data_IF_218910188426
#
_entry.id   IF_218910188426
#
_cell.length_a   1.000
_cell.length_b   1.000
_cell.length_c   1.000
_cell.angle_alpha   90.00
_cell.angle_beta   90.00
_cell.angle_gamma   90.00
#
_symmetry.space_group_name_H-M   'P 1'
#
loop_
_entity.id
_entity.type
_entity.pdbx_description
1 polymer ?
#
# COMPACT_ATOMS: atom_id res chain seq x y z
N UNK A 1 -36.85 -28.49 21.19
CA UNK A 1 -36.16 -27.43 21.50
C UNK A 1 -34.47 -28.04 22.49
N UNK A 2 -33.17 -28.65 21.06
CA UNK A 2 -32.37 -28.88 21.60
C UNK A 2 -31.22 -29.26 20.27
N UNK A 3 -31.33 -28.48 19.11
CA UNK A 3 -30.20 -28.18 17.74
C UNK A 3 -30.40 -26.81 17.59
N UNK A 4 -30.70 -26.22 18.06
CA UNK A 4 -30.49 -24.88 18.12
C UNK A 4 -29.12 -23.88 18.60
N UNK A 5 -28.54 -25.05 20.05
CA UNK A 5 -27.64 -24.02 20.48
C UNK A 5 -26.15 -24.17 19.66
N UNK A 6 -25.93 -25.41 18.86
CA UNK A 6 -25.00 -25.15 18.19
C UNK A 6 -24.65 -24.26 17.13
N UNK A 7 -25.27 -23.47 16.58
CA UNK A 7 -25.44 -22.88 15.35
C UNK A 7 -25.12 -21.48 15.96
N UNK A 8 -25.54 -20.99 16.76
CA UNK A 8 -25.39 -19.74 17.81
C UNK A 8 -23.99 -19.49 17.99
N UNK A 9 -22.91 -20.30 18.22
CA UNK A 9 -21.92 -20.22 18.67
C UNK A 9 -20.56 -20.10 17.44
N UNK A 10 -21.27 -20.89 16.35
CA UNK A 10 -20.06 -20.40 15.03
C UNK A 10 -20.18 -19.33 14.19
N UNK A 11 -21.20 -18.65 14.62
CA UNK A 11 -21.76 -17.52 14.34
C UNK A 11 -20.57 -15.92 14.74
N UNK A 12 -20.30 -16.47 15.57
CA UNK A 12 -19.18 -15.70 16.56
C UNK A 12 -17.60 -15.14 16.19
N UNK A 13 -17.69 -16.34 15.83
CA UNK A 13 -15.68 -16.40 15.25
C UNK A 13 -15.32 -15.34 14.00
N UNK A 14 -16.17 -14.78 13.36
CA UNK A 14 -15.85 -14.01 12.32
C UNK A 14 -15.02 -12.55 12.76
N UNK A 15 -15.69 -12.48 14.05
CA UNK A 15 -15.64 -10.82 14.91
C UNK A 15 -14.38 -10.74 15.08
N UNK A 16 -12.92 -12.09 15.18
CA UNK A 16 -12.24 -11.88 15.58
C UNK A 16 -11.10 -12.15 14.21
N UNK A 17 -11.28 -11.88 13.19
CA UNK A 17 -10.16 -11.69 12.08
C UNK A 17 -10.07 -9.71 11.81
N UNK A 18 -11.15 -8.90 12.35
CA UNK A 18 -11.39 -7.54 12.27
C UNK A 18 -10.31 -7.57 13.21
N UNK A 19 -9.98 -8.00 14.35
CA UNK A 19 -9.30 -7.27 15.18
C UNK A 19 -7.69 -7.87 14.89
N UNK A 20 -7.27 -8.23 14.40
CA UNK A 20 -5.92 -8.44 13.70
C UNK A 20 -5.55 -7.90 12.68
N UNK A 21 -6.07 -6.93 11.83
CA UNK A 21 -5.88 -6.36 10.99
C UNK A 21 -5.45 -4.60 11.14
N UNK A 22 -6.51 -4.64 12.36
CA UNK A 22 -6.82 -2.90 12.80
C UNK A 22 -5.44 -2.68 14.20
N UNK A 23 -4.88 -3.77 14.52
CA UNK A 23 -3.84 -4.31 15.85
C UNK A 23 -2.62 -3.95 14.67
N UNK A 24 -2.55 -4.42 13.43
CA UNK A 24 -1.66 -4.28 12.32
C UNK A 24 -0.77 -3.15 11.56
N UNK A 25 -2.03 -2.23 11.94
CA UNK A 25 -2.42 -0.93 11.11
C UNK A 25 -1.28 -0.17 11.92
N UNK A 26 -1.79 -0.49 13.38
CA UNK A 26 -1.27 0.55 14.43
C UNK A 26 -0.09 0.22 14.57
N UNK A 27 1.00 -1.28 14.52
CA UNK A 27 2.44 -1.66 14.73
C UNK A 27 2.76 -1.21 13.05
N UNK A 28 2.30 -1.47 12.42
CA UNK A 28 2.95 -0.62 10.63
C UNK A 28 2.89 0.79 10.92
N UNK A 29 2.15 1.45 11.10
CA UNK A 29 2.48 2.69 11.19
C UNK A 29 3.92 3.48 11.83
N UNK A 30 3.32 2.91 13.36
CA UNK A 30 4.84 2.88 14.64
C UNK A 30 5.73 2.57 13.76
N UNK A 31 6.08 1.36 13.31
CA UNK A 31 7.38 1.10 13.08
C UNK A 31 7.82 2.15 11.45
N UNK A 32 7.14 2.18 10.73
CA UNK A 32 7.49 3.41 9.85
C UNK A 32 8.03 4.44 10.15
N UNK A 33 7.32 4.91 11.27
CA UNK A 33 7.95 6.46 11.76
C UNK A 33 8.96 6.15 12.58
N UNK A 34 8.91 5.09 13.38
CA UNK A 34 10.82 4.50 14.15
C UNK A 34 12.13 4.28 12.90
N UNK A 35 11.24 3.62 12.15
CA UNK A 35 12.36 3.08 10.79
C UNK A 35 12.81 4.25 9.87
N UNK A 36 11.84 5.60 9.56
CA UNK A 36 12.38 6.66 8.61
C UNK A 36 11.98 7.77 9.46
N UNK A 37 12.61 8.01 10.61
CA UNK A 37 12.43 9.02 11.64
C UNK A 37 12.85 10.24 11.08
N UNK A 38 14.72 10.04 9.61
CA UNK A 38 14.94 11.41 9.29
C UNK A 38 14.10 11.87 7.76
N UNK A 39 13.17 10.50 7.29
CA UNK A 39 12.76 10.79 5.97
C UNK A 39 11.39 10.56 5.88
N UNK A 40 10.81 11.91 5.52
CA UNK A 40 9.36 11.94 5.55
C UNK A 40 8.51 11.38 4.25
N UNK A 41 9.52 11.44 3.35
CA UNK A 41 8.69 10.71 1.98
C UNK A 41 8.75 9.23 2.42
N UNK A 42 10.02 8.63 2.77
CA UNK A 42 10.09 7.07 3.21
C UNK A 42 9.21 6.83 4.07
N UNK A 43 8.64 7.24 5.46
CA UNK A 43 7.49 7.37 5.64
C UNK A 43 6.47 7.17 5.46
N UNK A 44 5.98 8.25 5.12
CA UNK A 44 4.62 8.10 3.92
C UNK A 44 4.40 6.82 2.64
N UNK A 45 5.77 6.86 2.14
CA UNK A 45 5.79 4.96 1.42
C UNK A 45 5.03 4.72 2.34
N UNK A 46 6.08 4.19 3.53
CA UNK A 46 6.02 3.21 4.53
C UNK A 46 4.47 2.90 4.69
N UNK A 47 3.68 3.99 5.05
CA UNK A 47 2.29 4.30 5.89
C UNK A 47 1.49 4.11 4.49
N UNK A 48 1.30 4.51 3.04
CA UNK A 48 1.04 3.95 2.06
C UNK A 48 0.82 2.38 1.91
N UNK A 49 1.98 1.46 2.41
CA UNK A 49 2.06 0.29 2.03
C UNK A 49 1.40 -0.63 2.90
N UNK A 50 1.47 -0.23 4.44
CA UNK A 50 0.45 -0.44 5.64
C UNK A 50 -0.85 -0.47 5.19
N UNK A 51 -1.05 0.90 4.79
CA UNK A 51 -2.90 1.41 4.31
C UNK A 51 -3.15 -0.24 3.54
N UNK A 52 -2.60 -0.34 2.62
CA UNK A 52 -2.73 -1.22 1.00
C UNK A 52 -2.57 -2.88 2.17
N UNK A 53 -1.78 -3.12 3.07
CA UNK A 53 -2.56 -4.05 3.95
C UNK A 53 -3.04 -4.45 4.93
N UNK A 54 -3.83 -3.12 4.95
CA UNK A 54 -4.94 -2.82 5.82
C UNK A 54 -6.06 -3.33 4.72
N UNK A 55 -6.33 -2.73 3.69
CA UNK A 55 -7.39 -2.98 2.52
C UNK A 55 -7.30 -4.54 2.02
N UNK A 56 -6.02 -5.46 2.23
CA UNK A 56 -6.23 -6.89 1.73
C UNK A 56 -5.96 -7.15 2.63
N UNK A 57 -5.93 -7.36 4.23
CA UNK A 57 -6.74 -8.00 5.14
C UNK A 57 -7.88 -8.05 5.55
N UNK A 58 -8.82 -6.52 5.28
CA UNK A 58 -10.05 -6.51 5.23
C UNK A 58 -10.64 -6.78 4.22
N UNK A 59 -10.61 -6.84 3.00
CA UNK A 59 -10.89 -7.70 1.84
C UNK A 59 -11.45 -8.45 1.12
N UNK A 60 -9.53 -9.66 1.98
CA UNK A 60 -9.78 -10.81 1.42
C UNK A 60 -9.01 -11.19 0.23
N UNK A 61 -8.76 -10.11 -1.06
CA UNK A 61 -8.67 -10.41 -2.07
C UNK A 61 -6.74 -9.62 -2.60
N UNK A 62 -6.40 -9.84 -1.83
CA UNK A 62 -5.16 -8.52 -2.01
C UNK A 62 -3.81 -9.01 -2.57
N UNK A 63 -3.58 -9.99 -2.44
CA UNK A 63 -2.34 -10.84 -3.19
C UNK A 63 -1.97 -9.86 -5.20
N UNK A 64 -3.28 -10.59 -5.48
CA UNK A 64 -3.30 -9.79 -7.68
C UNK A 64 -3.27 -8.56 -7.28
N UNK A 65 -4.32 -8.02 -7.27
CA UNK A 65 -4.65 -6.34 -6.91
C UNK A 65 -3.44 -5.16 -6.71
N UNK A 66 -2.66 -6.02 -5.87
CA UNK A 66 -1.22 -5.25 -5.05
C UNK A 66 -0.07 -5.25 -6.23
N UNK A 67 -0.28 -6.51 -6.61
CA UNK A 67 0.91 -6.63 -8.29
C UNK A 67 0.67 -5.77 -9.12
N UNK A 68 -1.09 -6.38 -9.97
CA UNK A 68 -1.42 -5.10 -11.06
C UNK A 68 -1.42 -3.34 -10.75
N UNK A 69 -1.83 -3.19 -9.75
CA UNK A 69 -1.66 -1.70 -9.40
C UNK A 69 0.10 -1.48 -9.28
N UNK A 70 0.86 -2.07 -8.89
CA UNK A 70 1.88 -1.80 -8.62
C UNK A 70 3.33 -1.99 -9.64
N UNK A 71 2.65 -2.50 -10.82
CA UNK A 71 2.90 -2.86 -12.33
C UNK A 71 2.43 -1.60 -13.20
N UNK A 72 1.22 -0.84 -12.93
CA UNK A 72 0.26 0.04 -13.35
C UNK A 72 1.60 1.57 -13.11
N UNK A 73 1.59 1.30 -11.87
CA UNK A 73 2.37 2.75 -11.29
C UNK A 73 3.63 2.68 -11.14
N UNK A 74 4.55 1.61 -11.56
CA UNK A 74 5.87 1.50 -12.36
C UNK A 74 5.85 1.87 -13.55
N UNK A 75 5.08 1.51 -14.46
CA UNK A 75 4.99 1.35 -15.84
C UNK A 75 5.20 2.93 -16.31
N UNK A 76 3.83 3.98 -15.49
CA UNK A 76 3.62 5.29 -15.11
C UNK A 76 4.56 6.15 -14.66
N UNK A 77 5.36 5.55 -13.87
CA UNK A 77 6.54 6.56 -13.45
C UNK A 77 7.64 6.17 -14.19
N UNK A 78 7.82 5.28 -14.77
CA UNK A 78 9.23 4.92 -15.77
C UNK A 78 8.77 5.90 -16.99
N UNK A 79 7.55 6.14 -17.43
CA UNK A 79 7.13 6.96 -19.24
C UNK A 79 6.98 8.78 -18.63
N UNK A 80 6.59 8.38 -17.24
CA UNK A 80 6.54 10.33 -16.83
C UNK A 80 8.49 10.71 -16.59
N UNK A 81 8.85 9.58 -15.96
CA UNK A 81 10.58 9.61 -16.06
C UNK A 81 11.13 10.01 -17.48
N UNK A 82 10.79 9.00 -17.94
CA UNK A 82 11.59 9.57 -19.62
C UNK A 82 10.85 10.78 -20.23
N UNK A 83 9.14 11.38 -20.32
CA UNK A 83 9.11 12.39 -20.58
C UNK A 83 10.28 13.16 -19.94
N UNK A 84 9.77 13.36 -18.78
CA UNK A 84 10.72 14.39 -17.99
C UNK A 84 12.49 14.45 -18.35
N UNK A 85 13.00 13.58 -18.76
CA UNK A 85 14.06 13.28 -19.04
C UNK A 85 14.26 14.03 -20.24
N UNK A 86 13.45 14.03 -21.74
CA UNK A 86 13.64 14.14 -22.71
C UNK A 86 13.23 15.46 -23.08
N UNK A 87 12.29 15.99 -21.86
CA UNK A 87 11.75 17.69 -21.76
C UNK A 87 13.60 18.06 -21.60
N UNK A 88 14.13 17.40 -20.26
CA UNK A 88 15.28 17.95 -20.23
C UNK A 88 16.77 18.09 -21.16
N UNK A 89 16.15 16.79 -21.94
CA UNK A 89 17.37 16.83 -23.10
C UNK A 89 17.06 17.72 -24.21
N UNK A 90 16.29 18.42 -24.51
CA UNK A 90 15.85 19.84 -25.68
C UNK A 90 16.35 20.55 -24.66
N UNK A 91 15.91 20.98 -23.81
CA UNK A 91 16.89 22.55 -22.68
C UNK A 91 17.36 22.98 -22.85
N UNK A 92 18.70 21.36 -22.39
CA UNK A 92 19.95 21.82 -22.38
C UNK A 92 20.73 21.51 -24.13
N UNK A 93 19.92 20.90 -25.03
CA UNK A 93 19.86 21.22 -26.46
C UNK A 93 20.04 22.39 -27.00
N UNK A 94 19.12 23.33 -26.72
CA UNK A 94 18.72 24.54 -27.19
C UNK A 94 19.57 25.74 -26.50
N UNK A 95 20.46 24.85 -25.22
CA UNK A 95 21.73 25.97 -24.97
C UNK A 95 22.75 25.80 -25.54
N UNK A 96 23.15 24.38 -25.73
CA UNK A 96 24.60 24.27 -25.82
C UNK A 96 24.62 24.51 -27.55
N UNK A 97 23.79 24.50 -28.34
CA UNK A 97 23.57 25.22 -29.68
C UNK A 97 23.02 26.81 -29.74
N UNK A 98 24.38 28.00 -29.39
CA UNK A 98 23.97 29.49 -30.01
C UNK A 98 23.52 29.49 -31.42
#
# INVERSE_FOLDING_TARGET
MKRVVPVLILAWLPQLAFANCALDQQFCRTECEVRHFTDDAAVTGCKARCAVQRAICSTGKGAETAVELGKEGADAAVEASKDAWEGTKSFIKGISEP
#
